data_IF_221967006135
#
_entry.id   IF_221967006135
#
_cell.length_a   1.000
_cell.length_b   1.000
_cell.length_c   1.000
_cell.angle_alpha   90.00
_cell.angle_beta   90.00
_cell.angle_gamma   90.00
#
_symmetry.space_group_name_H-M   'P 1'
#
loop_
_entity.id
_entity.type
_entity.pdbx_description
1 polymer ?
#
# COMPACT_ATOMS: atom_id res chain seq x y z
N UNK A 1 1.42 13.69 4.41
CA UNK A 1 1.81 14.70 6.05
C UNK A 1 3.03 14.21 6.03
N UNK A 2 3.57 12.83 6.13
CA UNK A 2 5.01 12.31 5.88
C UNK A 2 6.27 12.79 4.38
N UNK A 3 4.87 12.63 4.03
CA UNK A 3 5.77 12.35 1.70
C UNK A 3 6.01 14.46 1.89
N UNK A 4 5.66 15.33 2.44
CA UNK A 4 5.57 16.64 1.76
C UNK A 4 6.94 17.15 3.07
N UNK A 5 7.41 16.53 4.25
CA UNK A 5 8.56 16.88 5.09
C UNK A 5 9.42 16.28 5.28
N UNK A 6 9.62 15.11 4.48
CA UNK A 6 11.01 14.06 4.36
C UNK A 6 12.18 14.67 3.70
N UNK A 7 13.16 14.50 4.45
CA UNK A 7 14.39 15.11 3.42
C UNK A 7 15.37 13.89 3.41
N UNK A 8 15.96 14.10 2.22
CA UNK A 8 17.02 12.62 2.43
C UNK A 8 18.53 13.39 2.15
N UNK A 9 19.35 12.25 2.94
CA UNK A 9 20.32 12.17 2.94
C UNK A 9 21.06 10.90 2.00
N UNK A 10 21.84 12.32 0.58
CA UNK A 10 22.44 11.54 -0.26
C UNK A 10 23.91 10.86 0.34
N UNK A 11 24.24 10.04 -0.76
CA UNK A 11 25.58 9.53 -0.54
C UNK A 11 26.51 10.94 -0.98
N UNK A 12 26.23 11.44 -2.01
CA UNK A 12 26.35 12.30 -2.80
C UNK A 12 26.04 13.66 -2.93
N UNK A 13 25.55 14.41 -2.18
CA UNK A 13 24.50 15.62 -2.65
C UNK A 13 24.58 16.49 -4.03
N UNK A 14 26.16 16.27 -4.74
CA UNK A 14 26.08 16.76 -5.57
C UNK A 14 25.90 15.96 -6.82
N UNK A 15 25.69 14.53 -6.60
CA UNK A 15 25.25 13.37 -7.71
C UNK A 15 24.30 12.41 -7.11
N UNK A 16 23.03 13.01 -7.50
CA UNK A 16 21.99 11.96 -6.49
C UNK A 16 21.91 10.57 -7.34
N UNK A 17 22.30 10.26 -8.34
CA UNK A 17 22.91 9.04 -8.71
C UNK A 17 23.11 8.25 -7.78
N UNK A 18 24.17 8.82 -7.33
CA UNK A 18 25.02 7.69 -6.30
C UNK A 18 24.08 6.85 -4.49
N UNK A 19 22.80 7.56 -5.08
CA UNK A 19 22.18 6.81 -4.16
C UNK A 19 21.56 7.63 -3.12
N UNK A 20 20.71 7.03 -2.29
CA UNK A 20 20.51 7.61 -0.97
C UNK A 20 20.94 6.75 0.36
N UNK A 21 21.24 7.33 1.39
CA UNK A 21 22.03 6.82 2.61
C UNK A 21 21.01 6.53 3.39
N UNK A 22 20.10 7.66 3.52
CA UNK A 22 18.96 7.44 4.59
C UNK A 22 17.62 8.59 4.17
N UNK A 23 16.14 8.50 4.43
CA UNK A 23 15.64 9.58 4.99
C UNK A 23 15.46 10.03 6.15
N UNK A 24 15.39 11.38 6.30
CA UNK A 24 15.45 11.87 7.71
C UNK A 24 14.21 13.03 7.77
N UNK A 25 14.10 13.07 9.02
CA UNK A 25 13.32 14.76 9.22
C UNK A 25 13.76 15.41 9.94
N UNK A 26 13.81 16.94 9.69
CA UNK A 26 14.14 17.83 10.40
C UNK A 26 13.08 18.16 12.30
N UNK A 27 14.18 19.00 12.72
CA UNK A 27 13.60 19.25 14.18
C UNK A 27 12.52 19.48 14.65
N UNK A 28 11.82 20.30 13.88
CA UNK A 28 10.67 20.80 13.41
C UNK A 28 9.24 19.79 12.97
N UNK A 29 9.51 19.24 11.89
CA UNK A 29 8.99 17.88 11.06
C UNK A 29 8.40 16.71 12.63
N UNK A 30 9.84 16.38 13.56
CA UNK A 30 10.02 15.67 14.09
C UNK A 30 8.59 15.86 15.28
N UNK A 31 8.84 16.78 15.98
CA UNK A 31 7.97 17.07 16.74
C UNK A 31 6.22 17.57 16.43
N UNK A 32 5.90 17.45 15.38
CA UNK A 32 4.90 17.68 14.43
C UNK A 32 4.40 16.36 14.07
N UNK A 33 5.43 15.54 13.53
CA UNK A 33 4.83 14.15 13.04
C UNK A 33 5.02 12.85 14.15
N UNK A 34 6.32 13.20 15.01
CA UNK A 34 6.21 11.99 16.16
C UNK A 34 4.99 12.07 16.79
N UNK A 35 4.70 13.27 17.92
CA UNK A 35 3.86 13.69 18.35
C UNK A 35 2.36 13.05 17.88
N UNK A 36 2.05 13.02 16.72
CA UNK A 36 0.95 12.63 16.05
C UNK A 36 0.87 11.42 15.71
N UNK A 37 2.48 10.40 15.99
CA UNK A 37 2.27 8.92 16.13
C UNK A 37 2.56 9.15 14.18
N UNK A 38 2.73 9.60 13.36
CA UNK A 38 2.58 9.37 12.46
C UNK A 38 4.01 8.65 11.66
N UNK A 39 4.80 9.14 12.15
CA UNK A 39 6.43 8.55 11.86
C UNK A 39 7.43 8.54 13.31
N UNK A 40 8.08 7.37 13.03
CA UNK A 40 9.05 6.65 14.19
C UNK A 40 10.61 7.75 13.99
N UNK A 41 11.43 7.80 14.53
CA UNK A 41 12.70 8.18 14.22
C UNK A 41 14.04 7.70 15.03
N UNK A 42 14.91 8.13 14.70
CA UNK A 42 16.25 7.69 15.53
C UNK A 42 17.26 8.68 15.15
N UNK A 43 17.72 9.00 16.17
CA UNK A 43 18.67 10.23 16.03
C UNK A 43 20.17 9.53 15.49
N UNK A 44 20.51 9.70 14.14
CA UNK A 44 22.11 9.08 13.96
C UNK A 44 23.12 10.60 13.70
N UNK A 45 24.26 10.14 13.21
CA UNK A 45 25.10 11.25 13.02
C UNK A 45 25.38 11.08 11.69
N UNK A 46 25.47 11.68 10.90
CA UNK A 46 25.74 11.95 8.98
C UNK A 46 27.28 12.36 9.03
N UNK A 47 27.42 11.38 7.92
CA UNK A 47 29.01 11.89 7.46
C UNK A 47 29.62 13.32 7.55
N UNK A 48 28.47 14.27 7.40
CA UNK A 48 28.87 15.46 7.16
C UNK A 48 29.06 16.02 8.62
N UNK A 49 29.00 15.07 9.99
CA UNK A 49 29.11 15.16 11.49
C UNK A 49 27.77 15.58 11.92
N UNK A 50 26.53 15.67 11.31
CA UNK A 50 25.14 16.48 11.79
C UNK A 50 24.83 15.38 12.23
N UNK A 51 24.05 15.81 12.99
CA UNK A 51 22.86 15.30 13.82
C UNK A 51 21.54 15.17 13.01
N UNK A 52 20.94 14.36 12.51
CA UNK A 52 19.60 13.92 11.91
C UNK A 52 18.82 12.96 12.69
N UNK A 53 17.26 13.16 12.18
CA UNK A 53 16.25 12.19 12.92
C UNK A 53 16.00 11.32 11.93
N UNK A 54 16.75 10.12 11.33
CA UNK A 54 16.47 9.04 10.71
C UNK A 54 15.28 8.42 10.73
N UNK A 55 14.51 8.56 9.95
CA UNK A 55 12.66 7.60 9.38
C UNK A 55 13.31 6.27 9.67
N UNK A 56 12.80 5.57 10.97
CA UNK A 56 12.46 4.45 10.57
C UNK A 56 11.16 4.11 10.65
N UNK A 57 10.53 4.32 10.44
CA UNK A 57 8.99 3.55 10.27
C UNK A 57 8.13 4.77 9.90
N UNK A 58 7.01 4.45 9.18
CA UNK A 58 6.27 5.48 8.58
C UNK A 58 5.32 4.77 8.76
N UNK A 59 4.13 5.50 9.63
CA UNK A 59 2.81 4.85 10.33
C UNK A 59 1.61 5.63 9.39
N UNK A 60 1.66 6.72 9.12
CA UNK A 60 1.01 7.38 8.99
C UNK A 60 -0.89 7.49 8.93
N UNK A 61 -1.97 8.09 8.87
CA UNK A 61 -3.27 8.04 9.15
C UNK A 61 -3.58 6.85 9.20
N UNK A 62 -4.91 6.37 9.86
CA UNK A 62 -5.76 5.15 9.57
C UNK A 62 -6.22 4.32 8.38
N UNK A 63 -5.64 3.09 7.54
CA UNK A 63 -6.54 3.05 6.90
C UNK A 63 -5.52 3.30 5.09
N UNK A 64 -4.55 3.25 5.41
CA UNK A 64 -3.20 3.11 4.83
C UNK A 64 -2.86 1.65 4.67
N UNK A 65 -2.78 0.99 5.16
CA UNK A 65 -1.75 -0.02 5.65
C UNK A 65 -1.86 -1.53 5.81
N UNK A 66 -1.58 -2.31 6.60
CA UNK A 66 -1.42 -3.84 6.94
C UNK A 66 -3.06 -3.97 7.40
N UNK A 67 -3.57 -3.27 8.26
CA UNK A 67 -5.17 -3.16 8.91
C UNK A 67 -5.69 -2.94 7.88
N UNK A 68 -6.15 -2.44 6.53
CA UNK A 68 -6.87 -2.74 5.59
C UNK A 68 -6.61 -4.47 5.00
N UNK A 69 -5.73 -4.76 5.07
CA UNK A 69 -5.68 -6.39 5.10
C UNK A 69 -5.81 -7.04 5.73
N UNK A 70 -6.32 -6.76 7.23
CA UNK A 70 -6.47 -7.57 8.25
C UNK A 70 -8.67 -7.38 8.09
N UNK A 71 -8.84 -5.96 7.80
CA UNK A 71 -10.60 -5.88 7.07
C UNK A 71 -10.79 -6.10 5.85
N UNK A 72 -10.29 -6.85 4.58
CA UNK A 72 -10.50 -7.48 4.26
C UNK A 72 -10.55 -9.21 4.83
N UNK A 73 -9.55 -9.39 5.37
CA UNK A 73 -9.30 -11.31 5.65
C UNK A 73 -10.98 -11.29 6.51
N UNK A 74 -10.97 -10.13 7.58
CA UNK A 74 -11.85 -10.44 8.16
C UNK A 74 -13.78 -10.47 7.57
N UNK A 75 -13.70 -9.58 6.36
CA UNK A 75 -14.72 -9.68 5.10
C UNK A 75 -14.78 -11.17 4.75
N UNK A 76 -13.70 -11.39 3.93
CA UNK A 76 -13.38 -13.02 3.43
C UNK A 76 -14.24 -14.07 4.42
N UNK A 77 -13.27 -14.19 5.23
CA UNK A 77 -13.94 -15.24 6.32
C UNK A 77 -15.44 -14.73 7.29
N UNK A 78 -15.86 -14.04 6.63
CA UNK A 78 -17.63 -13.68 7.05
C UNK A 78 -18.22 -14.43 6.26
N UNK A 79 -17.92 -14.15 4.54
CA UNK A 79 -18.69 -14.65 3.14
C UNK A 79 -18.31 -15.89 3.12
N UNK A 80 -17.32 -16.67 3.40
CA UNK A 80 -16.95 -18.12 3.75
C UNK A 80 -17.86 -18.38 4.65
N UNK A 81 -17.79 -18.13 5.69
CA UNK A 81 -19.03 -18.39 6.67
C UNK A 81 -20.80 -19.05 6.32
N UNK A 82 -21.01 -17.37 5.76
CA UNK A 82 -22.31 -16.93 5.10
C UNK A 82 -22.51 -18.04 4.00
N UNK A 83 -21.55 -18.21 3.07
CA UNK A 83 -22.12 -19.34 1.97
C UNK A 83 -22.38 -20.58 2.22
N UNK A 84 -21.86 -21.22 3.45
CA UNK A 84 -22.25 -22.27 4.38
C UNK A 84 -23.46 -21.76 5.03
N UNK A 85 -23.84 -21.20 5.84
CA UNK A 85 -25.05 -20.78 6.12
C UNK A 85 -26.47 -20.70 5.56
N UNK A 86 -26.01 -19.92 4.90
CA UNK A 86 -27.23 -19.07 4.08
C UNK A 86 -26.85 -18.73 2.74
N UNK A 87 -28.18 -18.66 1.75
CA UNK A 87 -28.04 -18.38 0.43
C UNK A 87 -27.02 -16.83 -0.12
N UNK A 88 -26.35 -17.14 -0.78
CA UNK A 88 -25.55 -15.74 -1.00
C UNK A 88 -25.56 -15.54 -2.58
N UNK A 89 -25.20 -14.77 -3.19
CA UNK A 89 -25.13 -14.01 -4.60
C UNK A 89 -24.83 -12.78 -4.74
N UNK A 90 -23.86 -12.75 -5.68
CA UNK A 90 -22.91 -11.44 -6.17
C UNK A 90 -23.66 -11.09 -7.62
N UNK A 91 -23.68 -9.87 -7.67
CA UNK A 91 -23.90 -9.68 -9.02
C UNK A 91 -22.87 -8.54 -9.00
N UNK A 92 -21.83 -8.64 -10.53
CA UNK A 92 -20.61 -7.99 -10.82
C UNK A 92 -21.05 -6.84 -11.68
N UNK A 93 -21.05 -5.73 -11.49
CA UNK A 93 -21.54 -4.55 -12.15
C UNK A 93 -20.65 -3.40 -12.92
N UNK A 94 -19.17 -3.56 -11.72
CA UNK A 94 -17.96 -2.76 -11.91
C UNK A 94 -17.06 -3.65 -11.99
N UNK A 95 -15.37 -3.40 -12.03
CA UNK A 95 -14.42 -4.28 -12.11
C UNK A 95 -14.56 -4.34 -10.27
N UNK A 96 -14.15 -5.97 -10.27
CA UNK A 96 -13.79 -6.36 -9.37
C UNK A 96 -12.51 -6.90 -8.92
N UNK A 97 -11.77 -5.99 -7.81
CA UNK A 97 -10.14 -6.28 -7.36
C UNK A 97 -10.06 -6.76 -6.17
N UNK A 98 -8.75 -7.61 -6.40
CA UNK A 98 -8.00 -7.96 -5.21
C UNK A 98 -8.98 -9.00 -4.13
N UNK A 99 -9.59 -7.83 -3.11
CA UNK A 99 -10.21 -8.36 -2.03
C UNK A 99 -11.71 -8.92 -2.44
N UNK A 100 -12.18 -7.90 -3.28
CA UNK A 100 -13.88 -8.15 -4.07
C UNK A 100 -13.37 -9.08 -5.12
N UNK A 101 -12.67 -9.35 -5.62
CA UNK A 101 -12.54 -10.89 -6.35
C UNK A 101 -12.87 -12.44 -5.47
N UNK A 102 -12.11 -12.10 -4.37
CA UNK A 102 -12.37 -13.30 -3.19
C UNK A 102 -13.62 -13.06 -2.93
N UNK A 103 -13.94 -12.15 -2.57
CA UNK A 103 -15.63 -12.31 -2.20
C UNK A 103 -16.61 -12.62 -2.83
N UNK A 104 -16.70 -12.63 -3.88
CA UNK A 104 -17.22 -12.79 -5.39
C UNK A 104 -17.07 -13.90 -5.45
N UNK A 105 -15.96 -14.79 -5.24
CA UNK A 105 -15.74 -16.10 -5.48
C UNK A 105 -16.17 -16.86 -4.41
N UNK A 106 -15.74 -16.85 -3.15
CA UNK A 106 -16.10 -16.93 -1.82
C UNK A 106 -18.08 -17.22 -1.94
N UNK A 107 -19.00 -16.55 -2.20
CA UNK A 107 -20.44 -16.39 -2.41
C UNK A 107 -20.42 -17.44 -3.43
N UNK A 108 -19.50 -17.62 -4.11
CA UNK A 108 -19.83 -18.86 -5.51
C UNK A 108 -20.98 -18.72 -6.23
N UNK A 109 -21.93 -18.17 -5.85
CA UNK A 109 -22.83 -17.80 -6.71
C UNK A 109 -22.66 -16.28 -7.64
N UNK A 110 -22.48 -16.24 -8.95
CA UNK A 110 -22.08 -14.92 -9.38
C UNK A 110 -22.72 -14.89 -11.11
N UNK A 111 -23.01 -13.27 -10.82
CA UNK A 111 -23.71 -12.44 -12.37
C UNK A 111 -22.81 -11.76 -12.68
N UNK A 112 -21.72 -11.91 -13.52
CA UNK A 112 -20.96 -10.87 -14.11
C UNK A 112 -21.60 -10.50 -15.32
N UNK A 113 -21.60 -9.12 -15.52
CA UNK A 113 -22.24 -8.44 -16.99
C UNK A 113 -21.29 -7.63 -17.49
N UNK A 114 -19.69 -7.76 -17.94
CA UNK A 114 -19.27 -7.65 -18.87
C UNK A 114 -17.60 -7.38 -18.06
N UNK A 115 -17.79 -6.14 -16.62
CA UNK A 115 -16.63 -6.00 -15.97
C UNK A 115 -15.82 -7.68 -15.38
N UNK A 116 -14.44 -7.26 -15.46
CA UNK A 116 -13.77 -8.20 -15.06
C UNK A 116 -13.64 -8.61 -13.54
N UNK A 117 -13.31 -9.53 -13.24
CA UNK A 117 -12.99 -9.85 -11.82
C UNK A 117 -11.51 -10.35 -11.67
N UNK A 118 -10.71 -9.60 -11.27
CA UNK A 118 -9.38 -9.90 -11.17
C UNK A 118 -8.51 -9.84 -9.98
N UNK A 119 -7.42 -9.96 -9.80
CA UNK A 119 -6.34 -9.86 -8.57
C UNK A 119 -5.57 -8.94 -8.83
N UNK A 120 -5.02 -8.44 -10.13
CA UNK A 120 -4.27 -7.49 -10.48
C UNK A 120 -4.69 -7.24 -11.77
N UNK A 121 -4.21 -5.63 -12.41
CA UNK A 121 -5.04 -5.66 -13.39
C UNK A 121 -3.76 -5.65 -14.25
N UNK A 122 -4.22 -5.76 -15.97
CA UNK A 122 -2.63 -5.58 -17.19
C UNK A 122 -1.50 -4.76 -16.75
N UNK A 123 -1.62 -3.64 -16.41
CA UNK A 123 -0.82 -2.59 -16.19
C UNK A 123 0.29 -3.06 -15.80
N UNK A 124 0.11 -3.48 -14.17
CA UNK A 124 0.84 -3.78 -12.74
C UNK A 124 1.59 -5.09 -13.58
N UNK A 125 0.81 -6.19 -14.01
CA UNK A 125 1.41 -7.22 -14.82
C UNK A 125 2.39 -6.96 -15.54
N UNK A 126 2.29 -5.94 -16.84
CA UNK A 126 3.08 -5.43 -17.97
C UNK A 126 4.78 -4.90 -17.32
N UNK A 127 4.10 -3.57 -16.59
CA UNK A 127 5.27 -3.47 -15.64
C UNK A 127 6.07 -4.47 -14.62
N UNK A 128 5.74 -5.53 -14.77
CA UNK A 128 6.41 -6.09 -13.47
C UNK A 128 6.83 -7.36 -14.58
N UNK A 129 6.84 -7.37 -15.74
CA UNK A 129 7.07 -8.64 -16.79
C UNK A 129 8.32 -7.87 -18.00
N UNK A 130 8.03 -6.57 -17.52
CA UNK A 130 9.02 -5.47 -18.95
C UNK A 130 8.73 -5.03 -19.79
N UNK A 131 7.50 -5.85 -20.22
CA UNK A 131 7.10 -6.07 -21.46
C UNK A 131 5.44 -5.75 -21.51
N UNK A 132 4.83 -5.65 -22.98
CA UNK A 132 3.29 -5.35 -23.22
C UNK A 132 3.16 -7.28 -23.99
N UNK A 133 2.19 -7.71 -22.52
CA UNK A 133 1.88 -9.11 -22.54
C UNK A 133 0.19 -9.22 -22.57
N UNK A 134 -0.14 -8.72 -21.23
CA UNK A 134 -1.79 -7.76 -21.71
C UNK A 134 -2.00 -7.03 -22.43
N UNK A 135 -3.44 -6.56 -22.93
CA UNK A 135 -4.18 -5.36 -23.75
C UNK A 135 -5.09 -4.96 -23.26
N UNK A 136 -5.53 -5.48 -22.19
CA UNK A 136 -6.88 -5.22 -21.63
C UNK A 136 -6.97 -5.92 -20.76
N UNK A 137 -7.90 -5.27 -19.36
CA UNK A 137 -8.50 -6.07 -18.00
C UNK A 137 -10.06 -6.56 -18.39
N UNK A 138 -10.33 -6.45 -19.63
CA UNK A 138 -11.89 -7.05 -20.27
C UNK A 138 -11.58 -7.91 -20.88
#
# INVERSE_FOLDING_TARGET
EVKAKFRVQWNDPLNPSSGVEFLYLDEESVDVLTQRGMAQTELVTARDGTRKHKITAVIGPDGIGVENLKGSGKIAGATSRAYHDIFTLTFVSGTSVGIGAYLVRLGQRAIQKGPPILLTGEAALNKVLGKAVYTSNY
#
